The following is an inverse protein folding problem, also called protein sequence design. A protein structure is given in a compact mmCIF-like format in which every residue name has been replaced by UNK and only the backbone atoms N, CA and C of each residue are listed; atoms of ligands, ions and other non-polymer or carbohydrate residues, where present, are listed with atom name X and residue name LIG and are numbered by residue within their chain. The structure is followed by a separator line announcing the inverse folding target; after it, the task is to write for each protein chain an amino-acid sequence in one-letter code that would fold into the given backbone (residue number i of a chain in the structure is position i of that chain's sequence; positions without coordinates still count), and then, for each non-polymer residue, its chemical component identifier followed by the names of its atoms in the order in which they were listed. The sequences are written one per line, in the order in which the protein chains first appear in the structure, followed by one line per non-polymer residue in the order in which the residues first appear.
data_IF_954752583472
#
_entry.id   IF_954752583472
#
_cell.length_a   1.000
_cell.length_b   1.000
_cell.length_c   1.000
_cell.angle_alpha   90.00
_cell.angle_beta   90.00
_cell.angle_gamma   90.00
#
_symmetry.space_group_name_H-M   'P 1'
#
loop_
_entity.id
_entity.type
_entity.pdbx_description
1 polymer ?
#
# COMPACT_ATOMS: atom_id res chain seq x y z
N UNK A 1 8.42 3.26 -6.37
CA UNK A 1 7.94 2.23 -6.56
C UNK A 1 6.27 2.35 -7.28
N UNK A 2 6.20 3.18 -8.61
CA UNK A 2 4.97 3.44 -9.05
C UNK A 2 4.42 2.24 -9.89
N UNK A 3 3.08 2.20 -9.05
CA UNK A 3 2.17 0.85 -9.51
C UNK A 3 1.23 1.09 -10.45
N UNK A 4 2.33 1.07 -11.96
CA UNK A 4 1.91 0.87 -13.22
C UNK A 4 0.38 -0.20 -13.40
N UNK A 5 -0.64 0.63 -13.29
CA UNK A 5 -2.16 -0.53 -13.76
C UNK A 5 -2.06 0.03 -14.72
N UNK A 6 -1.32 -1.00 -15.56
CA UNK A 6 -1.86 -1.06 -16.87
C UNK A 6 -3.39 -1.79 -17.66
N UNK A 7 -4.12 -0.59 -18.31
CA UNK A 7 -5.90 -1.56 -18.64
C UNK A 7 -5.93 -0.25 -19.43
N UNK A 8 -6.38 -0.02 -20.74
CA UNK A 8 -6.31 0.98 -21.22
C UNK A 8 -8.13 1.49 -20.59
N UNK A 9 -7.97 3.07 -20.04
CA UNK A 9 -9.22 3.90 -20.24
C UNK A 9 -9.07 5.11 -20.92
N UNK A 10 -9.86 4.31 -21.88
CA UNK A 10 -10.43 4.63 -22.94
C UNK A 10 -11.97 5.79 -22.52
N UNK A 11 -11.58 6.43 -21.57
CA UNK A 11 -12.10 7.89 -21.52
C UNK A 11 -11.69 8.75 -20.46
N UNK A 12 -11.32 10.18 -20.68
CA UNK A 12 -10.98 10.62 -19.58
C UNK A 12 -10.54 10.24 -18.79
N UNK A 13 -9.71 10.19 -18.05
CA UNK A 13 -9.06 9.44 -16.73
C UNK A 13 -9.77 9.97 -15.31
N UNK A 14 -10.65 11.30 -15.45
CA UNK A 14 -11.52 11.68 -14.26
C UNK A 14 -12.56 11.73 -14.42
N UNK A 15 -13.42 11.63 -15.70
CA UNK A 15 -15.15 11.82 -15.79
C UNK A 15 -15.93 10.53 -15.12
N UNK A 16 -15.00 9.20 -15.07
CA UNK A 16 -15.97 8.40 -14.53
C UNK A 16 -16.31 8.19 -13.27
N UNK A 17 -15.71 9.28 -12.04
CA UNK A 17 -16.40 9.21 -10.99
C UNK A 17 -18.06 9.42 -10.90
N UNK A 18 -18.50 10.57 -11.79
CA UNK A 18 -19.88 10.72 -11.59
C UNK A 18 -20.62 9.68 -12.44
N UNK A 19 -20.20 8.90 -13.10
CA UNK A 19 -20.93 8.28 -14.08
C UNK A 19 -21.15 7.13 -13.00
N UNK A 20 -19.87 6.53 -12.17
CA UNK A 20 -19.91 5.43 -11.42
C UNK A 20 -21.14 5.80 -10.34
N UNK A 21 -21.36 6.93 -9.92
CA UNK A 21 -21.90 6.99 -8.51
C UNK A 21 -23.31 7.58 -9.09
N UNK A 22 -23.57 8.30 -10.46
CA UNK A 22 -25.07 7.80 -11.18
C UNK A 22 -25.77 6.35 -11.50
N UNK A 23 -24.94 5.94 -11.96
CA UNK A 23 -25.05 4.06 -12.30
C UNK A 23 -25.45 3.19 -10.68
N UNK A 24 -24.72 3.71 -10.03
CA UNK A 24 -24.94 2.96 -8.11
C UNK A 24 -26.42 3.74 -7.69
N UNK A 25 -26.49 5.03 -7.79
CA UNK A 25 -27.08 5.76 -7.15
C UNK A 25 -28.58 5.86 -7.93
N UNK A 26 -28.89 6.11 -8.80
CA UNK A 26 -30.10 6.13 -10.16
C UNK A 26 -30.62 4.95 -10.66
N UNK A 27 -29.61 3.89 -11.40
CA UNK A 27 -29.98 2.55 -12.02
C UNK A 27 -29.43 1.20 -10.86
N UNK A 28 -29.40 2.18 -9.62
CA UNK A 28 -29.45 0.95 -8.22
C UNK A 28 -28.36 -0.48 -8.89
N UNK A 29 -27.17 0.12 -9.54
CA UNK A 29 -26.57 -1.41 -9.77
C UNK A 29 -25.35 -1.32 -8.79
N UNK A 30 -25.08 -2.83 -8.50
CA UNK A 30 -24.07 -2.87 -7.61
C UNK A 30 -22.67 -2.11 -7.95
N UNK A 31 -21.83 -1.83 -7.26
CA UNK A 31 -20.65 -0.80 -7.47
C UNK A 31 -19.79 -1.55 -7.98
N UNK A 32 -19.85 -3.12 -8.41
CA UNK A 32 -19.23 -3.72 -9.15
C UNK A 32 -18.98 -4.02 -10.60
N UNK A 33 -20.46 -3.92 -10.54
CA UNK A 33 -21.12 -3.91 -12.05
C UNK A 33 -20.96 -2.41 -12.46
N UNK A 34 -20.73 -1.76 -11.99
CA UNK A 34 -20.97 -0.19 -12.44
C UNK A 34 -19.61 0.29 -12.91
N UNK A 35 -18.71 -0.67 -12.03
CA UNK A 35 -17.28 -0.46 -12.35
C UNK A 35 -17.08 -1.49 -13.58
N UNK A 36 -17.62 -2.43 -14.15
CA UNK A 36 -16.92 -3.39 -15.32
C UNK A 36 -17.79 -2.33 -16.50
N UNK A 37 -18.92 -1.59 -16.25
CA UNK A 37 -19.49 -1.34 -17.42
C UNK A 37 -18.50 0.48 -17.83
N UNK A 38 -17.59 0.28 -16.90
CA UNK A 38 -16.71 1.76 -16.89
C UNK A 38 -15.41 1.42 -17.70
N UNK A 39 -15.21 -0.23 -17.06
CA UNK A 39 -13.67 -0.20 -17.37
C UNK A 39 -13.11 -0.30 -16.61
N UNK A 40 -13.74 0.11 -15.17
CA UNK A 40 -12.69 0.54 -14.21
C UNK A 40 -12.68 -0.98 -13.20
N UNK A 41 -11.52 -1.06 -12.86
CA UNK A 41 -11.22 -2.21 -11.72
C UNK A 41 -12.18 -1.74 -10.92
N UNK A 42 -12.35 -3.75 -10.12
CA UNK A 42 -13.15 -3.88 -9.02
C UNK A 42 -12.70 -2.85 -7.64
N UNK A 43 -11.65 -2.89 -7.56
CA UNK A 43 -10.21 -1.88 -6.81
C UNK A 43 -10.62 -0.61 -6.65
N UNK A 44 -10.56 -0.24 -7.41
CA UNK A 44 -10.55 1.18 -7.76
C UNK A 44 -11.74 1.67 -7.75
N UNK A 45 -12.95 1.28 -8.62
CA UNK A 45 -14.63 1.69 -7.74
C UNK A 45 -14.74 1.24 -6.54
N UNK A 46 -14.59 0.36 -5.85
CA UNK A 46 -14.63 0.31 -4.47
C UNK A 46 -13.78 0.98 -3.92
N UNK A 47 -12.89 1.42 -3.81
CA UNK A 47 -11.93 2.41 -3.16
C UNK A 47 -12.43 3.66 -3.34
N UNK A 48 -12.83 4.31 -4.56
CA UNK A 48 -13.82 5.66 -5.25
C UNK A 48 -15.05 5.94 -4.14
N UNK A 49 -15.64 5.02 -4.12
CA UNK A 49 -16.88 4.89 -3.33
C UNK A 49 -16.86 5.15 -1.36
N UNK A 50 -15.51 4.40 -1.27
CA UNK A 50 -15.14 4.21 0.50
C UNK A 50 -14.97 5.87 0.55
N UNK A 51 -13.73 6.54 -0.90
CA UNK A 51 -13.31 7.89 -0.74
C UNK A 51 -14.41 8.78 -0.22
N UNK A 52 -15.46 8.81 -1.55
CA UNK A 52 -17.00 9.44 -1.33
C UNK A 52 -17.26 9.56 -0.39
N UNK A 53 -17.93 8.43 0.64
CA UNK A 53 -18.84 8.50 1.47
C UNK A 53 -17.93 8.95 2.64
N UNK A 54 -16.41 8.97 2.92
CA UNK A 54 -15.13 9.31 3.92
C UNK A 54 -15.53 10.68 3.39
N UNK A 55 -15.49 11.35 2.59
CA UNK A 55 -15.63 12.68 1.95
C UNK A 55 -16.62 13.49 3.02
N UNK A 56 -18.01 13.02 3.44
CA UNK A 56 -18.77 13.32 3.54
C UNK A 56 -19.88 13.91 2.24
N UNK A 57 -19.22 13.82 1.16
CA UNK A 57 -20.58 13.74 0.11
C UNK A 57 -21.62 13.04 -0.09
N UNK A 58 -22.78 13.72 -0.83
CA UNK A 58 -24.13 12.64 -0.87
C UNK A 58 -24.55 13.02 -2.36
N UNK A 59 -25.55 11.88 -3.00
CA UNK A 59 -25.79 12.08 -4.20
C UNK A 59 -27.09 12.50 -4.16
N UNK A 60 -27.72 13.28 -4.57
CA UNK A 60 -27.26 13.76 -6.13
C UNK A 60 -25.62 15.15 -5.23
N UNK A 61 -24.71 15.04 -6.23
CA UNK A 61 -23.44 16.32 -5.91
C UNK A 61 -24.58 17.42 -5.63
N UNK A 62 -23.52 18.43 -4.69
CA UNK A 62 -24.17 19.78 -4.81
C UNK A 62 -24.15 20.49 -6.28
N UNK A 63 -25.16 21.27 -6.34
CA UNK A 63 -25.40 22.16 -7.76
C UNK A 63 -24.22 23.32 -7.59
N UNK A 64 -23.29 23.11 -8.72
CA UNK A 64 -21.30 23.58 -9.20
C UNK A 64 -20.37 23.12 -8.70
N UNK A 65 -20.48 21.64 -8.32
CA UNK A 65 -19.31 20.84 -7.95
C UNK A 65 -18.67 20.02 -9.56
N UNK A 66 -17.67 20.47 -9.90
CA UNK A 66 -17.17 20.35 -11.25
C UNK A 66 -16.84 18.67 -10.59
N UNK A 67 -16.11 18.00 -11.39
CA UNK A 67 -15.73 16.54 -12.24
C UNK A 67 -14.49 16.73 -11.51
N UNK A 68 -13.51 17.59 -11.35
CA UNK A 68 -12.49 18.12 -10.74
C UNK A 68 -12.59 18.19 -9.38
N UNK A 69 -13.16 18.90 -8.60
CA UNK A 69 -13.52 19.19 -7.58
C UNK A 69 -13.81 18.16 -7.03
N UNK A 70 -14.66 17.01 -7.27
CA UNK A 70 -14.97 15.97 -6.89
C UNK A 70 -13.55 14.99 -6.79
N UNK A 71 -13.08 14.89 -7.69
CA UNK A 71 -11.28 14.53 -8.09
C UNK A 71 -10.22 14.90 -6.56
N UNK A 72 -10.69 16.13 -6.88
CA UNK A 72 -9.90 16.70 -5.47
C UNK A 72 -10.06 16.61 -4.23
N UNK A 73 -11.71 16.51 -3.58
CA UNK A 73 -12.19 16.30 -2.65
C UNK A 73 -11.83 14.31 -2.58
N UNK A 74 -11.96 13.55 -3.09
CA UNK A 74 -11.82 12.11 -3.28
C UNK A 74 -10.24 11.98 -2.95
N UNK A 75 -9.33 12.33 -4.11
CA UNK A 75 -7.58 11.71 -3.92
C UNK A 75 -6.90 13.07 -3.64
N UNK A 76 -7.03 14.47 -4.09
CA UNK A 76 -6.42 15.33 -3.83
C UNK A 76 -5.63 15.79 -2.40
N UNK A 77 -6.21 15.13 -1.47
CA UNK A 77 -5.48 14.97 0.13
C UNK A 77 -3.86 14.32 -0.05
N UNK A 78 -3.66 12.78 -1.38
CA UNK A 78 -2.34 12.22 -1.09
C UNK A 78 -1.46 12.61 -2.37
N UNK A 79 -2.10 13.46 -3.42
CA UNK A 79 -1.40 13.81 -4.86
C UNK A 79 -1.35 15.43 -4.63
N UNK A 80 -0.55 15.82 -3.84
CA UNK A 80 0.42 17.12 -3.64
C UNK A 80 1.48 16.77 -2.91
N UNK A 81 2.78 16.47 -3.92
CA UNK A 81 4.22 16.99 -2.99
C UNK A 81 4.33 17.89 -4.05
N UNK A 82 4.40 19.45 -3.08
CA UNK A 82 4.31 20.39 -4.15
C UNK A 82 5.87 19.97 -4.08
N UNK A 83 6.20 20.07 -5.59
CA UNK A 83 7.53 20.82 -5.89
C UNK A 83 7.85 22.18 -5.46
N UNK A 84 8.76 22.62 -4.97
CA UNK A 84 8.37 23.85 -4.25
C UNK A 84 10.28 23.40 -4.04
N UNK A 85 11.05 24.17 -4.83
CA UNK A 85 12.26 24.73 -5.16
C UNK A 85 12.13 25.81 -4.03
N UNK A 86 13.06 25.62 -3.34
CA UNK A 86 13.46 26.55 -2.56
C UNK A 86 12.70 27.80 -1.81
N UNK A 87 13.05 28.29 -0.82
CA UNK A 87 14.25 28.26 0.26
C UNK A 87 14.13 28.60 1.47
N UNK A 88 14.54 28.13 2.50
CA UNK A 88 14.82 28.28 3.91
C UNK A 88 13.90 29.00 5.04
N UNK A 89 13.16 28.76 5.56
CA UNK A 89 12.66 29.29 7.19
C UNK A 89 12.09 28.08 8.20
N UNK A 90 12.29 27.41 9.39
CA UNK A 90 11.49 27.50 10.82
C UNK A 90 10.62 27.25 11.18
N UNK A 91 10.86 25.72 11.94
CA UNK A 91 9.53 25.40 12.86
C UNK A 91 7.81 25.27 12.46
N UNK A 92 7.66 24.06 12.19
CA UNK A 92 6.77 23.35 12.78
C UNK A 92 6.44 21.90 12.65
N UNK A 93 6.67 21.21 13.95
CA UNK A 93 6.11 19.70 13.77
C UNK A 93 5.09 19.62 13.63
N UNK A 94 4.33 19.10 12.35
CA UNK A 94 3.14 18.74 11.83
C UNK A 94 3.28 17.10 12.65
N UNK A 95 2.41 16.76 13.15
CA UNK A 95 2.46 14.97 13.13
C UNK A 95 2.50 14.21 12.41
N UNK A 96 3.75 13.55 11.60
CA UNK A 96 3.04 12.59 10.50
C UNK A 96 2.49 11.41 11.18
N UNK A 97 1.06 11.48 10.63
CA UNK A 97 0.24 10.17 10.88
C UNK A 97 1.10 8.95 10.16
N UNK A 98 1.80 8.17 11.76
CA UNK A 98 2.29 6.86 11.49
C UNK A 98 1.56 6.00 10.69
N UNK A 99 1.56 5.70 9.41
CA UNK A 99 0.30 4.63 8.62
C UNK A 99 0.87 3.53 9.83
N UNK A 100 0.16 2.91 10.62
CA UNK A 100 -0.25 1.65 11.20
C UNK A 100 0.99 0.59 10.61
N UNK A 101 1.80 0.53 11.26
CA UNK A 101 2.77 -0.83 10.75
C UNK A 101 2.06 -1.76 10.94
N UNK A 102 1.53 -2.49 9.50
CA UNK A 102 0.75 -3.63 8.97
C UNK A 102 1.39 -4.67 9.40
N UNK A 103 2.77 -4.55 9.45
CA UNK A 103 3.85 -6.23 10.40
C UNK A 103 4.52 -5.58 11.22
N UNK A 104 4.76 -6.98 12.43
CA UNK A 104 5.32 -6.86 13.18
C UNK A 104 6.87 -6.18 12.72
N UNK A 105 7.46 -4.99 13.29
CA UNK A 105 8.85 -4.69 12.48
C UNK A 105 9.74 -5.56 13.45
N UNK A 106 10.00 -7.05 13.17
CA UNK A 106 11.03 -7.71 14.19
C UNK A 106 12.37 -6.65 13.85
N UNK A 107 12.93 -7.08 15.13
CA UNK A 107 14.26 -6.27 15.07
C UNK A 107 15.52 -7.57 14.62
N UNK A 108 16.01 -6.45 13.29
CA UNK A 108 17.49 -6.70 12.82
C UNK A 108 17.88 -8.40 13.46
N UNK A 109 18.78 -8.34 14.33
CA UNK A 109 19.55 -9.00 15.16
C UNK A 109 18.67 -10.60 15.96
N UNK A 110 17.11 -10.25 15.93
CA UNK A 110 16.28 -11.26 15.94
C UNK A 110 15.88 -11.88 14.99
N UNK A 111 16.25 -11.60 14.07
CA UNK A 111 15.93 -12.02 12.75
C UNK A 111 17.39 -12.93 12.28
N UNK A 112 18.51 -12.36 12.64
CA UNK A 112 19.46 -13.04 12.04
C UNK A 112 19.93 -14.21 13.25
N UNK A 113 19.30 -14.57 14.42
CA UNK A 113 19.61 -15.24 15.13
C UNK A 113 18.74 -16.48 14.90
N UNK A 114 17.47 -16.27 14.48
CA UNK A 114 16.69 -17.00 13.98
C UNK A 114 17.05 -17.76 12.91
N UNK A 115 17.55 -17.41 11.87
CA UNK A 115 18.10 -17.65 10.95
C UNK A 115 19.42 -18.34 10.62
N UNK A 116 20.27 -17.90 11.61
CA UNK A 116 21.38 -18.97 12.33
C UNK A 116 21.09 -20.10 12.54
N UNK A 117 20.05 -19.81 13.99
CA UNK A 117 19.53 -21.45 14.35
C UNK A 117 19.01 -22.20 13.30
N UNK A 118 18.43 -21.46 12.18
CA UNK A 118 17.44 -22.78 11.48
C UNK A 118 18.24 -23.17 10.11
N UNK A 119 20.03 -22.54 10.57
CA UNK A 119 20.95 -23.11 9.10
C UNK A 119 21.91 -24.36 10.09
N UNK A 120 21.30 -24.43 11.30
CA UNK A 120 22.25 -25.76 12.14
C UNK A 120 21.56 -27.08 10.99
N UNK A 121 22.62 -28.35 11.32
CA UNK A 121 21.91 -29.37 10.40
C UNK A 121 21.34 -30.43 11.47
N UNK A 122 19.90 -30.49 11.07
CA UNK A 122 18.87 -31.38 11.67
C UNK A 122 18.61 -30.15 12.46
N UNK A 123 17.90 -28.63 12.33
CA UNK A 123 17.03 -28.07 12.55
C UNK A 123 16.40 -27.89 11.90
N UNK A 124 14.40 -27.87 12.50
CA UNK A 124 13.41 -27.87 12.17
C UNK A 124 12.74 -26.39 12.02
N UNK A 125 12.51 -25.56 11.03
CA UNK A 125 12.59 -24.43 10.72
C UNK A 125 11.06 -24.30 11.54
N UNK A 126 10.37 -25.09 11.52
CA UNK A 126 8.66 -25.05 11.87
C UNK A 126 8.75 -24.95 13.16
N UNK A 127 9.45 -25.69 13.96
CA UNK A 127 9.28 -25.73 15.19
C UNK A 127 10.09 -24.33 16.01
N UNK A 128 11.33 -23.78 15.41
CA UNK A 128 11.96 -23.11 15.58
C UNK A 128 10.68 -21.66 15.51
N UNK A 129 10.29 -21.67 14.84
CA UNK A 129 8.86 -20.41 13.93
C UNK A 129 8.04 -20.28 15.73
N UNK A 130 7.32 -21.48 15.89
CA UNK A 130 6.62 -22.04 16.78
C UNK A 130 6.76 -21.58 18.15
N UNK A 131 8.37 -21.96 18.54
CA UNK A 131 9.00 -21.67 19.54
C UNK A 131 9.24 -19.92 19.74
N UNK A 132 9.62 -19.16 18.39
CA UNK A 132 9.74 -17.66 18.64
C UNK A 132 8.37 -16.93 18.56
N UNK A 133 7.43 -17.88 18.47
CA UNK A 133 5.67 -17.05 18.10
C UNK A 133 6.12 -15.93 16.59
N UNK A 134 6.72 -17.05 15.99
CA UNK A 134 6.40 -15.98 14.18
C UNK A 134 5.69 -17.13 13.18
N UNK A 135 5.72 -16.71 12.52
CA UNK A 135 4.92 -17.23 11.32
C UNK A 135 6.27 -18.41 10.46
N UNK A 136 6.07 -19.47 10.99
CA UNK A 136 7.04 -20.48 9.68
C UNK A 136 7.18 -20.13 8.48
N UNK A 137 6.76 -19.51 7.41
CA UNK A 137 6.91 -18.92 6.19
C UNK A 137 7.48 -17.84 6.33
N UNK A 138 7.54 -17.06 7.30
CA UNK A 138 8.36 -16.15 7.58
C UNK A 138 9.95 -16.10 7.69
N UNK A 139 10.21 -16.99 8.67
CA UNK A 139 11.26 -17.93 8.80
C UNK A 139 12.01 -18.41 8.07
N UNK A 140 11.33 -19.04 6.75
CA UNK A 140 12.28 -19.59 5.58
C UNK A 140 12.03 -18.03 4.67
N UNK A 141 11.52 -17.05 4.37
CA UNK A 141 11.76 -16.11 3.75
C UNK A 141 12.95 -15.33 4.19
N UNK A 142 12.77 -15.17 5.69
CA UNK A 142 14.59 -14.81 5.74
C UNK A 142 15.75 -15.49 5.69
N UNK A 143 15.36 -16.95 5.80
CA UNK A 143 16.81 -17.64 5.19
C UNK A 143 16.69 -17.71 3.90
N UNK A 144 16.16 -17.40 2.99
CA UNK A 144 16.49 -17.08 1.72
C UNK A 144 17.03 -15.78 1.58
N UNK A 145 16.43 -14.67 2.46
CA UNK A 145 16.84 -13.53 1.91
C UNK A 145 18.41 -12.97 2.75
N UNK A 146 19.00 -14.04 3.80
CA UNK A 146 20.17 -13.99 4.46
C UNK A 146 20.93 -15.27 3.20
N UNK A 147 20.54 -15.82 2.53
CA UNK A 147 21.60 -16.51 1.52
C UNK A 147 22.12 -15.72 0.45
N UNK A 148 20.89 -14.73 0.27
CA UNK A 148 21.26 -13.94 -1.14
C UNK A 148 21.89 -12.37 -0.68
N UNK A 149 22.46 -12.76 0.67
CA UNK A 149 23.17 -11.85 1.26
C UNK A 149 21.90 -10.09 1.28
N UNK A 150 20.79 -10.30 1.17
CA UNK A 150 19.62 -9.26 1.46
C UNK A 150 19.29 -8.93 2.67
N UNK A 151 19.84 -9.40 3.63
CA UNK A 151 19.32 -9.29 4.87
C UNK A 151 20.85 -9.14 5.43
N UNK A 152 21.57 -8.67 5.68
CA UNK A 152 22.93 -8.49 5.71
C UNK A 152 22.84 -6.73 5.88
N UNK A 153 22.78 -5.55 6.76
CA UNK A 153 23.27 -4.38 7.41
C UNK A 153 24.46 -4.00 5.91
N UNK A 154 24.42 -3.02 4.80
CA UNK A 154 25.43 -2.49 4.46
C UNK A 154 26.74 -2.27 4.43
N UNK A 155 28.10 -2.79 5.25
CA UNK A 155 29.09 -2.94 6.00
C UNK A 155 29.47 -3.99 6.71
N UNK A 156 28.90 -5.01 7.04
CA UNK A 156 29.38 -5.99 7.34
C UNK A 156 29.79 -6.87 5.96
N UNK A 157 31.00 -6.79 5.82
CA UNK A 157 31.60 -7.87 4.61
C UNK A 157 31.37 -8.99 4.97
N UNK A 158 31.32 -10.10 3.37
CA UNK A 158 30.80 -11.21 3.47
C UNK A 158 32.24 -12.13 3.94
N UNK A 159 32.31 -12.39 5.46
CA UNK A 159 32.78 -13.25 6.37
C UNK A 159 32.36 -14.21 6.38
N UNK A 160 31.04 -14.74 5.89
CA UNK A 160 30.50 -16.48 6.35
C UNK A 160 30.40 -16.75 4.68
N UNK A 161 31.41 -16.60 4.13
CA UNK A 161 31.58 -18.01 3.04
C UNK A 161 32.01 -19.53 3.79
N UNK A 162 30.76 -20.27 4.70
CA UNK A 162 30.80 -21.35 5.20
C UNK A 162 31.49 -22.32 3.80
N UNK A 163 32.19 -22.92 4.31
CA UNK A 163 32.66 -24.28 3.21
C UNK A 163 31.59 -24.96 2.49
#
# INVERSE_FOLDING_TARGET
MSIIFNGHYRMEYRTWFTEALRLHFEEHLPRIVAGRRLGVPKSTVCGMFVRFRKAGLSWPLPAGMSERELDTRLYGSASTVPVVLTENTVMSEVPVVKKRPRRPNFPYEFKIALVEQSLQPGACVAQIARENGINDNLLFNWRHQYQKGSLLPSGKIRRYCFP
#
